data_IF_664295739202
#
_entry.id   IF_664295739202
#
_cell.length_a   1.000
_cell.length_b   1.000
_cell.length_c   1.000
_cell.angle_alpha   90.00
_cell.angle_beta   90.00
_cell.angle_gamma   90.00
#
_symmetry.space_group_name_H-M   'P 1'
#
loop_
_entity.id
_entity.type
_entity.pdbx_description
1 polymer ?
#
# COMPACT_ATOMS: atom_id res chain seq x y z
N UNK A 1 -4.01 5.25 17.28
CA UNK A 1 -2.88 5.00 16.16
C UNK A 1 -3.35 4.10 15.34
N UNK A 2 -4.15 3.49 15.66
CA UNK A 2 -4.77 2.13 14.62
C UNK A 2 -5.60 3.21 12.92
N UNK A 3 -6.30 4.71 13.16
CA UNK A 3 -6.86 5.02 12.26
C UNK A 3 -5.88 5.53 11.07
N UNK A 4 -5.02 6.09 12.01
CA UNK A 4 -3.99 6.72 10.91
C UNK A 4 -3.38 5.68 9.83
N UNK A 5 -3.03 4.53 10.40
CA UNK A 5 -2.12 3.41 9.84
C UNK A 5 -3.54 3.21 8.49
N UNK A 6 -4.90 3.23 8.95
CA UNK A 6 -5.99 2.64 7.74
C UNK A 6 -5.99 3.79 6.81
N UNK A 7 -5.82 5.41 7.47
CA UNK A 7 -5.97 6.49 6.22
C UNK A 7 -4.44 6.22 5.16
N UNK A 8 -3.44 5.85 5.99
CA UNK A 8 -2.37 5.73 5.25
C UNK A 8 -2.52 4.41 4.25
N UNK A 9 -2.50 3.40 4.49
CA UNK A 9 -3.06 2.14 3.38
C UNK A 9 -3.97 2.28 2.27
N UNK A 10 -5.32 3.08 2.62
CA UNK A 10 -5.93 3.40 1.67
C UNK A 10 -5.40 4.65 0.54
N UNK A 11 -4.37 5.60 1.39
CA UNK A 11 -3.66 6.22 0.58
C UNK A 11 -3.01 5.41 -0.54
N UNK A 12 -2.53 4.22 0.10
CA UNK A 12 -1.45 3.31 -0.63
C UNK A 12 -1.98 2.49 -1.78
N UNK A 13 -3.27 2.36 -1.48
CA UNK A 13 -4.01 1.48 -2.19
C UNK A 13 -4.81 2.02 -3.75
N UNK A 14 -5.03 3.89 -2.79
CA UNK A 14 -5.00 4.76 -4.11
C UNK A 14 -4.04 4.65 -5.15
N UNK A 15 -2.82 4.78 -4.57
CA UNK A 15 -1.59 5.07 -5.79
C UNK A 15 -1.49 4.04 -6.22
N UNK A 16 -1.61 2.63 -5.56
CA UNK A 16 -1.63 1.37 -6.64
C UNK A 16 -2.35 1.27 -7.57
N UNK A 17 -2.94 2.35 -7.51
CA UNK A 17 -4.16 2.15 -8.48
C UNK A 17 -3.81 3.04 -9.87
N UNK A 18 -3.54 3.90 -9.05
CA UNK A 18 -4.01 5.38 -9.97
C UNK A 18 -2.24 5.18 -10.18
N UNK A 19 -1.34 4.90 -10.38
CA UNK A 19 0.24 5.28 -10.58
C UNK A 19 1.26 4.07 -10.69
N UNK A 20 2.31 4.01 -11.80
CA UNK A 20 2.90 3.10 -12.08
C UNK A 20 4.28 2.97 -10.81
N UNK A 21 4.21 3.74 -10.01
CA UNK A 21 5.01 3.95 -8.64
C UNK A 21 5.28 2.37 -8.21
N UNK A 22 6.98 2.06 -7.66
CA UNK A 22 7.00 1.04 -7.50
C UNK A 22 6.48 1.03 -5.71
N UNK A 23 6.57 -0.88 -5.41
CA UNK A 23 5.58 -0.66 -3.71
C UNK A 23 6.82 0.05 -2.68
N UNK A 24 7.66 0.63 -3.09
CA UNK A 24 8.58 1.22 -2.34
C UNK A 24 8.38 2.34 -2.29
N UNK A 25 8.26 2.94 -3.64
CA UNK A 25 8.25 4.55 -3.35
C UNK A 25 6.85 4.17 -2.84
N UNK A 26 5.66 3.67 -3.26
CA UNK A 26 3.90 3.87 -2.45
C UNK A 26 4.15 3.99 -1.00
N UNK A 27 5.08 2.97 -0.27
CA UNK A 27 5.56 3.04 1.28
C UNK A 27 5.96 4.12 1.39
N UNK A 28 6.74 4.54 0.84
CA UNK A 28 7.60 6.00 1.44
C UNK A 28 6.72 7.05 1.34
N UNK A 29 6.02 7.13 0.11
CA UNK A 29 4.59 8.24 -0.26
C UNK A 29 3.78 8.53 0.84
N UNK A 30 3.10 7.10 1.39
CA UNK A 30 2.01 6.83 2.64
C UNK A 30 2.39 7.07 3.70
N UNK A 31 3.91 7.69 3.85
CA UNK A 31 4.36 7.75 5.29
C UNK A 31 5.07 6.74 5.93
N UNK A 32 5.89 5.30 5.24
CA UNK A 32 6.18 4.07 5.70
C UNK A 32 7.21 4.42 5.38
N UNK A 33 8.27 4.41 6.26
CA UNK A 33 10.26 4.69 6.22
C UNK A 33 10.43 3.07 5.80
N UNK A 34 9.55 2.02 6.15
CA UNK A 34 10.12 0.75 5.53
C UNK A 34 9.20 0.00 4.81
N UNK A 35 9.68 -0.56 3.83
CA UNK A 35 8.62 -0.79 2.75
C UNK A 35 8.11 -2.07 2.99
N UNK A 36 9.08 -3.33 3.54
CA UNK A 36 8.49 -4.37 3.89
C UNK A 36 7.69 -4.44 4.86
N UNK A 37 7.99 -3.69 6.21
CA UNK A 37 6.98 -3.40 6.82
C UNK A 37 5.06 -2.65 6.65
N UNK A 38 5.28 -1.88 5.63
CA UNK A 38 4.35 -1.29 5.29
C UNK A 38 3.46 -2.90 4.00
N UNK A 39 4.56 -3.85 3.35
CA UNK A 39 3.85 -4.49 2.93
C UNK A 39 3.66 -5.68 3.51
N UNK A 40 4.15 -6.04 4.47
CA UNK A 40 3.19 -6.86 5.59
C UNK A 40 1.90 -6.41 6.53
N UNK A 41 1.89 -5.19 6.82
CA UNK A 41 0.69 -4.35 7.21
C UNK A 41 -0.65 -4.34 6.33
N UNK A 42 -0.17 -3.72 4.89
CA UNK A 42 -1.21 -3.58 3.83
C UNK A 42 -1.33 -5.10 3.51
N UNK A 43 -1.12 -6.35 3.79
CA UNK A 43 -1.23 -7.46 3.47
C UNK A 43 -2.38 -7.96 4.55
N UNK A 44 -2.08 -7.64 6.12
CA UNK A 44 -2.80 -7.72 7.01
C UNK A 44 -4.42 -7.47 7.17
N UNK A 45 -3.95 -6.01 6.59
CA UNK A 45 -5.41 -5.10 6.53
C UNK A 45 -6.33 -5.18 5.02
N UNK A 46 -5.46 -5.87 3.95
CA UNK A 46 -6.20 -5.52 2.41
C UNK A 46 -6.10 -6.92 2.32
N UNK A 47 -5.75 -8.07 3.12
CA UNK A 47 -5.54 -9.50 2.92
C UNK A 47 -5.52 -10.18 1.40
N UNK A 48 -4.49 -9.49 0.85
CA UNK A 48 -3.66 -9.41 -0.42
C UNK A 48 -1.95 -8.29 -0.44
N UNK A 49 -0.84 -9.14 -1.40
CA UNK A 49 0.22 -8.12 -1.06
C UNK A 49 -0.09 -7.00 -1.81
N UNK A 50 0.77 -5.96 -1.87
CA UNK A 50 0.74 -4.27 -2.33
C UNK A 50 0.79 -4.86 -4.01
N UNK A 51 1.42 -5.39 -4.42
CA UNK A 51 2.07 -6.20 -5.67
C UNK A 51 0.56 -6.58 -6.43
N UNK A 52 0.23 -7.25 -5.68
CA UNK A 52 -1.28 -8.37 -6.31
C UNK A 52 -2.55 -7.77 -6.66
N UNK A 53 -2.40 -6.70 -5.18
CA UNK A 53 -2.94 -5.88 -5.15
C UNK A 53 -3.57 -4.71 -6.51
N UNK A 54 -2.11 -4.61 -6.83
CA UNK A 54 -2.13 -3.87 -8.01
C UNK A 54 -2.97 -4.63 -9.56
N UNK A 55 -1.80 -5.77 -9.59
CA UNK A 55 -2.66 -6.43 -11.16
C UNK A 55 -4.19 -6.52 -10.88
N UNK A 56 -4.66 -6.55 -9.87
CA UNK A 56 -6.15 -6.82 -9.65
C UNK A 56 -7.12 -5.37 -9.93
N UNK A 57 -7.06 -4.48 -9.37
CA UNK A 57 -7.13 -3.17 -9.67
C UNK A 57 -6.97 -2.46 -10.39
N UNK A 58 -5.65 -3.16 -11.67
CA UNK A 58 -5.57 -2.69 -13.11
C UNK A 58 -5.49 -2.86 -13.84
N UNK A 59 -6.54 -4.23 -14.13
CA UNK A 59 -7.36 -4.82 -15.14
C UNK A 59 -8.73 -3.54 -14.97
#
# INVERSE_FOLDING_TARGET
>A
MQYLLELKIKNAASLLKTTGLTVKEIAWQSGFSDAYYFSRLFHQKMKIAPRDFRYIVSK
#
